data_IF_674359833798
#
_entry.id   IF_674359833798
#
_cell.length_a   1.000
_cell.length_b   1.000
_cell.length_c   1.000
_cell.angle_alpha   90.00
_cell.angle_beta   90.00
_cell.angle_gamma   90.00
#
_symmetry.space_group_name_H-M   'P 1'
#
loop_
_entity.id
_entity.type
_entity.pdbx_description
1 polymer ?
#
# COMPACT_ATOMS: atom_id res chain seq x y z
N UNK A 1 -1.94 9.80 -23.17
CA UNK A 1 -1.28 10.18 -21.44
C UNK A 1 -1.20 8.91 -20.90
N UNK A 2 -0.48 8.31 -19.72
CA UNK A 2 -0.43 7.04 -19.26
C UNK A 2 -1.58 7.62 -18.28
N UNK A 3 -2.59 6.83 -17.69
CA UNK A 3 -3.24 7.22 -17.02
C UNK A 3 -2.43 6.83 -15.51
N UNK A 4 -2.47 8.26 -14.64
CA UNK A 4 -1.92 8.07 -12.99
C UNK A 4 -2.93 6.53 -12.55
N UNK A 5 -1.34 5.95 -11.86
CA UNK A 5 -1.83 4.74 -11.03
C UNK A 5 -2.54 5.66 -9.68
N UNK A 6 -2.94 4.31 -8.84
CA UNK A 6 -3.29 4.83 -7.86
C UNK A 6 -3.50 3.65 -6.77
N UNK A 7 -3.16 3.81 -5.19
CA UNK A 7 -3.39 3.03 -4.64
C UNK A 7 -3.93 3.52 -3.42
N UNK A 8 -5.40 2.99 -2.70
CA UNK A 8 -5.86 3.40 -2.01
C UNK A 8 -5.19 2.52 -0.18
N UNK A 9 -5.10 2.93 0.76
CA UNK A 9 -4.76 2.59 1.60
C UNK A 9 -5.97 1.96 2.59
N UNK A 10 -5.88 0.71 2.97
CA UNK A 10 -6.78 -0.58 3.29
C UNK A 10 -7.24 -0.14 4.46
N UNK A 11 -6.19 0.35 5.44
CA UNK A 11 -6.74 0.47 7.56
C UNK A 11 -6.02 1.28 7.99
N UNK A 12 -5.77 1.48 9.70
CA UNK A 12 -5.55 2.68 10.10
C UNK A 12 -6.16 3.88 10.34
N UNK A 13 -5.50 4.78 10.47
CA UNK A 13 -5.81 6.21 10.62
C UNK A 13 -5.97 6.99 9.03
N UNK A 14 -5.57 6.39 8.41
CA UNK A 14 -5.43 6.94 6.80
C UNK A 14 -6.15 6.11 6.17
N UNK A 15 -7.21 4.96 6.45
CA UNK A 15 -8.07 4.49 5.68
C UNK A 15 -8.98 4.97 4.78
N UNK A 16 -8.81 4.70 3.96
CA UNK A 16 -10.10 5.11 2.57
C UNK A 16 -9.13 6.00 1.50
N UNK A 17 -7.88 6.40 1.77
CA UNK A 17 -7.86 7.26 1.41
C UNK A 17 -6.44 7.06 -0.21
N UNK A 18 -6.84 8.03 -1.32
CA UNK A 18 -6.27 7.27 -2.45
C UNK A 18 -4.92 8.05 -2.43
N UNK A 19 -3.72 7.33 -2.90
CA UNK A 19 -2.48 7.98 -3.03
C UNK A 19 -2.71 7.98 -4.79
N UNK A 20 -1.95 8.74 -5.48
CA UNK A 20 -1.86 9.00 -6.56
C UNK A 20 -0.58 8.99 -6.79
N UNK A 21 0.62 8.10 -8.08
CA UNK A 21 1.62 8.30 -8.32
C UNK A 21 1.46 8.42 -10.05
N UNK A 22 2.55 8.78 -10.73
CA UNK A 22 2.92 8.39 -12.19
C UNK A 22 2.95 7.09 -12.49
N UNK A 23 2.48 7.25 -13.72
CA UNK A 23 2.94 5.60 -14.15
C UNK A 23 3.98 5.60 -15.26
N UNK A 24 4.73 4.47 -14.20
CA UNK A 24 5.78 4.15 -14.89
C UNK A 24 6.00 2.59 -15.43
N UNK A 25 7.15 2.69 -16.77
CA UNK A 25 6.55 1.54 -16.86
C UNK A 25 7.56 0.14 -16.42
N UNK A 26 7.18 -0.92 -16.55
CA UNK A 26 7.49 -2.31 -15.66
C UNK A 26 6.85 -2.11 -14.06
N UNK A 27 6.26 -1.22 -13.86
CA UNK A 27 5.39 -0.88 -12.13
C UNK A 27 4.38 -2.36 -12.51
N UNK A 28 4.70 -2.98 -11.06
CA UNK A 28 3.70 -3.83 -10.38
C UNK A 28 2.73 -3.39 -9.15
N UNK A 29 1.98 -3.03 -9.14
CA UNK A 29 1.59 -2.29 -8.05
C UNK A 29 1.26 -3.84 -7.40
N UNK A 30 1.12 -3.93 -5.94
CA UNK A 30 0.92 -4.57 -5.33
C UNK A 30 -0.72 -4.87 -4.73
N UNK A 31 -1.16 -6.02 -5.43
CA UNK A 31 -2.95 -5.97 -5.04
C UNK A 31 -3.22 -6.08 -3.51
N UNK A 32 -4.29 -4.91 -3.69
CA UNK A 32 -5.48 -5.28 -2.32
C UNK A 32 -4.75 -6.20 -1.05
N UNK A 33 -5.83 -6.90 -2.10
CA UNK A 33 -5.83 -8.56 -1.61
C UNK A 33 -4.22 -9.24 -1.02
N UNK A 34 -3.40 -9.01 -1.52
CA UNK A 34 -1.85 -9.03 -0.85
C UNK A 34 -1.88 -8.16 0.05
N UNK A 35 -1.69 -7.06 0.02
CA UNK A 35 -1.86 -5.89 1.24
C UNK A 35 -2.56 -6.29 2.40
N UNK A 36 -3.88 -6.76 2.58
CA UNK A 36 -4.79 -6.93 3.25
C UNK A 36 -4.25 -7.97 3.77
N UNK A 37 -3.80 -9.50 3.07
CA UNK A 37 -3.39 -10.79 3.75
C UNK A 37 -2.02 -10.27 4.49
N UNK A 38 -1.35 -9.71 4.03
CA UNK A 38 -0.05 -9.27 5.11
C UNK A 38 -0.22 -8.72 6.09
N UNK A 39 -1.15 -7.79 6.56
CA UNK A 39 -1.04 -6.65 7.70
C UNK A 39 -2.10 -7.42 8.31
N UNK A 40 -2.87 -8.76 7.80
CA UNK A 40 -3.27 -9.70 8.77
C UNK A 40 -3.04 -10.33 9.33
N UNK A 41 -1.74 -11.08 8.61
CA UNK A 41 -0.88 -11.35 9.40
C UNK A 41 0.45 -10.86 10.51
N UNK A 42 0.64 -9.77 9.99
CA UNK A 42 1.47 -8.43 11.10
C UNK A 42 0.35 -8.38 12.67
N UNK A 43 -0.76 -8.63 12.10
CA UNK A 43 -1.45 -7.73 13.53
C UNK A 43 -2.13 -6.69 13.49
N UNK A 44 -3.37 -6.51 14.12
CA UNK A 44 -3.93 -5.41 13.72
C UNK A 44 -3.46 -3.59 14.64
N UNK A 45 -2.49 -4.17 15.35
CA UNK A 45 -1.68 -2.94 15.98
C UNK A 45 -0.07 -3.65 15.93
N UNK A 46 0.36 -1.96 14.92
CA UNK A 46 1.70 -2.16 15.02
C UNK A 46 2.34 -0.43 15.65
N UNK A 47 1.74 0.02 16.40
CA UNK A 47 1.84 0.66 16.91
C UNK A 47 3.60 1.30 17.21
N UNK A 48 4.26 2.01 17.71
CA UNK A 48 5.70 1.58 17.92
C UNK A 48 6.71 0.62 17.38
N UNK A 49 6.52 -0.14 16.52
CA UNK A 49 7.33 -0.80 15.98
C UNK A 49 8.04 -0.34 14.62
N UNK A 50 9.16 -0.25 14.35
CA UNK A 50 10.01 -0.04 12.92
C UNK A 50 9.53 -0.95 11.82
N UNK A 51 9.11 -0.32 10.73
CA UNK A 51 9.36 -0.66 9.55
C UNK A 51 10.00 -0.69 8.43
N UNK A 52 10.59 -1.17 7.86
CA UNK A 52 12.04 -1.25 6.24
C UNK A 52 10.98 -1.70 5.25
N UNK A 53 10.78 -0.78 4.36
CA UNK A 53 10.64 -0.80 2.92
C UNK A 53 11.88 -0.80 2.05
N UNK A 54 12.12 -2.09 1.61
CA UNK A 54 13.50 -2.41 0.91
C UNK A 54 13.53 -1.64 -0.25
N UNK A 55 12.30 -1.33 -1.09
CA UNK A 55 11.80 -1.11 -2.52
C UNK A 55 10.52 -0.70 -2.94
N UNK A 56 10.11 0.57 -1.43
CA UNK A 56 9.26 1.59 -1.72
C UNK A 56 9.35 2.44 -3.19
#
# INVERSE_FOLDING_TARGET
MASPNRVRIIGGRLKGRVVRFPATQGLRPTPNRVRETLFNWLGQDLSGQIALDLYA
#
